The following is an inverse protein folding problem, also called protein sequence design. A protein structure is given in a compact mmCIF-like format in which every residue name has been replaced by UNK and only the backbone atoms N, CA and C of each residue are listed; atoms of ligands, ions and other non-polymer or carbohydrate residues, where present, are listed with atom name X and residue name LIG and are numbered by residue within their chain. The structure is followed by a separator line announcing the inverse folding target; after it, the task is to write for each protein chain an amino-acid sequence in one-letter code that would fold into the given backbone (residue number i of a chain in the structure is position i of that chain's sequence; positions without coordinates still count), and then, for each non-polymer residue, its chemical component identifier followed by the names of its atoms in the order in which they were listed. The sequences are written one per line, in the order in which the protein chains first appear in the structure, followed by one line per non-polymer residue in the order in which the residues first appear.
data_IF_854196020915
#
_entry.id   IF_854196020915
#
_cell.length_a   1.000
_cell.length_b   1.000
_cell.length_c   1.000
_cell.angle_alpha   90.00
_cell.angle_beta   90.00
_cell.angle_gamma   90.00
#
_symmetry.space_group_name_H-M   'P 1'
#
loop_
_entity.id
_entity.type
_entity.pdbx_description
1 polymer ?
#
# COMPACT_ATOMS: atom_id res chain seq x y z
N UNK A 1 -49.23 24.15 -20.11
CA UNK A 1 -49.84 24.71 -19.63
C UNK A 1 -49.46 24.96 -17.90
N UNK A 2 -49.14 26.09 -18.39
CA UNK A 2 -49.05 27.26 -16.93
C UNK A 2 -47.58 27.10 -15.91
N UNK A 3 -46.70 27.85 -16.61
CA UNK A 3 -45.72 28.82 -15.46
C UNK A 3 -46.40 29.15 -14.69
N UNK A 4 -45.37 29.12 -13.21
CA UNK A 4 -45.88 30.07 -11.84
C UNK A 4 -44.51 30.51 -11.54
N UNK A 5 -43.95 32.17 -11.79
CA UNK A 5 -43.24 32.73 -11.14
C UNK A 5 -43.62 33.45 -9.69
N UNK A 6 -42.71 33.18 -8.60
CA UNK A 6 -43.75 33.89 -7.60
C UNK A 6 -42.11 34.80 -7.39
N UNK A 7 -42.82 36.26 -7.45
CA UNK A 7 -41.65 37.45 -6.95
C UNK A 7 -42.33 37.95 -5.87
N UNK A 8 -41.51 39.03 -4.86
CA UNK A 8 -42.03 40.28 -4.96
C UNK A 8 -42.26 39.91 -2.71
N UNK A 9 -42.15 40.57 -1.99
CA UNK A 9 -42.37 42.01 -1.34
C UNK A 9 -41.86 42.71 -0.14
N UNK A 10 -41.21 43.53 0.05
CA UNK A 10 -41.14 44.64 1.00
C UNK A 10 -40.61 44.35 2.43
N UNK A 11 -39.79 45.52 3.05
CA UNK A 11 -40.13 46.73 3.53
C UNK A 11 -39.90 46.40 5.24
N UNK A 12 -39.40 46.57 6.00
CA UNK A 12 -39.65 47.42 7.19
C UNK A 12 -38.42 48.17 7.45
N UNK A 13 -38.90 49.39 7.41
CA UNK A 13 -38.03 51.09 7.80
C UNK A 13 -38.89 51.29 8.67
N UNK A 14 -38.68 51.62 10.31
CA UNK A 14 -38.77 52.71 11.58
C UNK A 14 -38.46 52.69 12.40
N UNK A 15 -37.60 53.53 12.71
CA UNK A 15 -38.17 54.66 13.83
C UNK A 15 -37.75 54.09 15.45
N UNK A 16 -37.28 54.61 16.76
CA UNK A 16 -36.57 55.84 16.50
C UNK A 16 -35.91 56.04 18.02
N UNK A 17 -34.25 56.75 17.75
CA UNK A 17 -33.78 57.41 18.90
C UNK A 17 -34.27 57.69 20.31
N UNK A 18 -34.07 57.89 21.27
CA UNK A 18 -33.75 58.46 22.54
C UNK A 18 -32.92 57.66 23.91
N UNK A 19 -31.22 58.29 23.38
CA UNK A 19 -31.24 59.10 24.41
C UNK A 19 -31.12 58.76 26.16
N UNK A 20 -29.66 58.53 26.68
CA UNK A 20 -28.63 59.42 28.00
C UNK A 20 -28.76 58.53 29.16
N UNK A 21 -28.15 58.47 29.42
CA UNK A 21 -27.57 57.35 30.62
C UNK A 21 -26.13 57.66 31.23
N UNK A 22 -25.01 58.25 31.57
CA UNK A 22 -24.31 58.10 31.72
C UNK A 22 -24.26 57.41 33.82
N UNK A 23 -23.31 56.40 33.26
CA UNK A 23 -22.83 56.18 34.91
C UNK A 23 -21.27 56.31 34.97
N UNK A 24 -20.34 56.76 35.39
CA UNK A 24 -18.93 56.59 35.80
C UNK A 24 -18.81 55.72 36.29
N UNK A 25 -18.05 54.23 35.90
CA UNK A 25 -17.36 53.15 36.93
C UNK A 25 -16.53 53.56 35.47
N UNK A 26 -15.09 53.38 36.81
CA UNK A 26 -14.12 52.96 36.16
C UNK A 26 -13.50 51.56 35.92
N UNK A 27 -14.11 51.07 34.88
CA UNK A 27 -13.69 49.47 34.03
C UNK A 27 -13.18 49.54 33.47
N UNK A 28 -12.03 49.46 33.71
CA UNK A 28 -10.42 49.55 32.31
C UNK A 28 -9.66 47.89 33.11
N UNK A 29 -9.85 47.02 32.61
CA UNK A 29 -9.19 45.90 32.25
C UNK A 29 -9.63 44.49 31.83
N UNK A 30 -10.59 43.96 31.93
CA UNK A 30 -11.04 43.46 30.88
C UNK A 30 -11.13 42.91 29.05
N UNK A 31 -11.14 44.44 28.50
CA UNK A 31 -10.72 44.68 26.92
C UNK A 31 -9.27 44.53 26.68
N UNK A 32 -8.68 45.04 26.98
CA UNK A 32 -7.23 44.86 26.34
C UNK A 32 -6.91 43.21 26.82
N UNK A 33 -7.08 42.35 27.37
CA UNK A 33 -6.66 41.26 27.76
C UNK A 33 -7.28 40.18 26.48
N UNK A 34 -8.47 40.63 26.03
CA UNK A 34 -8.95 39.60 25.22
C UNK A 34 -8.87 39.78 23.73
N UNK A 35 -8.30 41.10 23.69
CA UNK A 35 -7.68 41.51 22.20
C UNK A 35 -6.16 41.21 22.27
N UNK A 36 -5.41 41.28 23.03
CA UNK A 36 -4.23 40.87 22.88
C UNK A 36 -3.56 39.26 22.99
N UNK A 37 -5.04 38.14 23.54
CA UNK A 37 -5.01 36.81 23.61
C UNK A 37 -5.40 36.85 21.55
N UNK A 38 -6.34 37.33 21.18
CA UNK A 38 -6.69 36.90 20.21
C UNK A 38 -5.68 37.33 18.85
N UNK A 39 -4.59 38.70 19.07
CA UNK A 39 -3.95 38.87 18.68
C UNK A 39 -2.80 38.12 18.97
N UNK A 40 -2.40 37.76 19.42
CA UNK A 40 -1.17 36.28 19.67
C UNK A 40 -1.78 34.99 18.71
N UNK A 41 -2.98 34.91 19.05
CA UNK A 41 -3.42 34.00 18.49
C UNK A 41 -3.49 34.07 16.82
N UNK A 42 -3.86 34.97 16.42
CA UNK A 42 -3.59 35.51 15.13
C UNK A 42 -2.11 35.68 14.19
N UNK A 43 -1.61 35.57 14.89
CA UNK A 43 -0.06 36.20 14.97
C UNK A 43 0.73 34.28 14.62
N UNK A 44 0.23 33.78 15.72
CA UNK A 44 0.45 32.32 15.72
C UNK A 44 0.03 31.17 14.37
N UNK A 45 -1.68 31.88 13.85
CA UNK A 45 -1.99 31.33 12.88
C UNK A 45 -1.49 31.20 11.63
N UNK A 46 -0.96 33.31 11.41
CA UNK A 46 0.37 33.23 10.62
C UNK A 46 0.95 32.69 10.54
N UNK A 47 2.22 32.75 11.41
CA UNK A 47 3.27 31.90 11.56
C UNK A 47 3.04 30.38 11.17
N UNK A 48 2.43 29.81 11.34
CA UNK A 48 1.65 28.61 11.04
C UNK A 48 1.55 28.37 9.92
N UNK A 49 0.78 29.43 9.11
CA UNK A 49 0.56 29.49 7.84
C UNK A 49 1.68 29.68 7.10
N UNK A 50 2.65 30.53 7.01
CA UNK A 50 4.02 30.82 6.64
C UNK A 50 4.88 29.60 6.72
N UNK A 51 5.07 28.51 7.72
CA UNK A 51 5.64 27.56 8.30
C UNK A 51 5.39 26.05 6.91
N UNK A 52 4.19 25.79 6.86
CA UNK A 52 3.42 25.15 6.18
C UNK A 52 3.21 25.20 4.71
N UNK A 53 3.69 26.91 4.13
CA UNK A 53 3.64 27.32 3.03
C UNK A 53 4.83 26.74 2.63
N UNK A 54 5.96 27.18 3.45
CA UNK A 54 7.31 26.73 3.38
C UNK A 54 7.64 24.99 2.75
N UNK A 55 7.33 24.66 3.88
CA UNK A 55 7.36 23.37 3.90
C UNK A 55 6.91 22.71 2.94
N UNK A 56 5.56 22.84 2.71
CA UNK A 56 4.70 22.83 1.06
C UNK A 56 5.85 22.95 -0.13
N UNK A 57 6.25 23.94 -0.52
CA UNK A 57 6.91 24.69 -1.51
C UNK A 57 8.09 23.59 -1.14
N UNK A 58 9.45 23.11 0.16
CA UNK A 58 10.40 22.08 0.38
C UNK A 58 9.77 20.85 -0.53
N UNK A 59 8.82 20.54 0.26
CA UNK A 59 8.32 18.98 -0.47
C UNK A 59 8.19 19.20 -1.87
N UNK A 60 7.39 19.83 -2.61
CA UNK A 60 7.37 20.21 -4.18
C UNK A 60 8.34 20.10 -4.79
N UNK A 61 8.98 20.87 -4.06
CA UNK A 61 10.91 20.84 -4.74
C UNK A 61 11.70 19.64 -4.58
N UNK A 62 11.42 18.61 -3.83
CA UNK A 62 12.33 17.41 -3.02
C UNK A 62 11.20 16.45 -4.42
N UNK A 63 10.26 16.29 -4.66
CA UNK A 63 9.22 15.75 -5.30
C UNK A 63 9.51 15.96 -6.65
N UNK A 64 9.70 17.02 -6.89
CA UNK A 64 10.24 17.28 -8.65
C UNK A 64 11.84 17.21 -8.92
N UNK A 65 12.72 17.13 -7.91
CA UNK A 65 13.84 16.36 -7.91
C UNK A 65 14.04 15.26 -8.20
N UNK A 66 13.12 14.58 -7.23
CA UNK A 66 13.10 12.97 -7.24
C UNK A 66 12.87 12.36 -8.51
N UNK A 67 11.81 13.43 -8.96
CA UNK A 67 10.35 12.56 -10.04
C UNK A 67 11.77 12.65 -11.67
N UNK A 68 12.46 13.99 -11.68
CA UNK A 68 14.09 14.22 -12.65
C UNK A 68 14.81 13.19 -12.65
N UNK A 69 15.02 13.16 -11.47
CA UNK A 69 16.23 11.87 -10.91
C UNK A 69 15.56 10.22 -11.35
N UNK A 70 14.13 10.04 -10.55
CA UNK A 70 13.34 8.87 -11.71
C UNK A 70 13.85 8.49 -13.14
N UNK A 71 13.27 9.87 -13.72
CA UNK A 71 13.31 9.83 -15.23
C UNK A 71 14.77 9.22 -15.79
N UNK A 72 15.71 10.09 -14.97
CA UNK A 72 17.12 9.81 -15.55
C UNK A 72 17.36 8.36 -15.68
N UNK A 73 16.97 7.69 -14.48
CA UNK A 73 17.26 6.30 -13.65
C UNK A 73 16.91 5.44 -14.95
N UNK A 74 15.21 5.65 -15.17
CA UNK A 74 14.53 5.12 -16.52
C UNK A 74 15.29 5.05 -17.86
N UNK A 75 15.85 6.24 -17.89
CA UNK A 75 16.10 6.20 -19.53
C UNK A 75 17.41 5.55 -19.55
N UNK A 76 18.20 5.33 -18.21
CA UNK A 76 19.67 4.81 -18.86
C UNK A 76 19.33 2.91 -18.52
N UNK A 77 18.82 2.67 -17.73
CA UNK A 77 17.92 1.53 -17.69
C UNK A 77 17.29 0.91 -19.22
N UNK A 78 16.35 2.05 -19.91
CA UNK A 78 15.84 1.60 -20.87
C UNK A 78 17.17 1.74 -22.07
N UNK A 79 17.87 2.49 -22.07
CA UNK A 79 19.20 2.68 -23.11
C UNK A 79 20.08 1.09 -22.94
N UNK A 80 20.43 0.84 -21.71
CA UNK A 80 20.97 -0.85 -21.46
C UNK A 80 20.02 -1.68 -21.69
N UNK A 81 18.73 -1.97 -21.40
CA UNK A 81 17.98 -2.69 -21.93
C UNK A 81 17.42 -2.86 -23.51
N UNK A 82 18.08 -1.95 -23.99
CA UNK A 82 17.98 -2.33 -25.56
C UNK A 82 19.27 -2.81 -26.38
N UNK A 83 20.04 -2.85 -25.24
CA UNK A 83 21.55 -4.10 -25.87
C UNK A 83 21.41 -5.96 -25.38
N UNK A 84 20.68 -5.78 -24.48
CA UNK A 84 19.78 -7.45 -24.06
C UNK A 84 19.60 -8.01 -24.82
N UNK A 85 19.51 -8.94 -25.24
CA UNK A 85 19.19 -10.43 -26.25
C UNK A 85 17.79 -10.46 -25.27
N UNK A 86 16.95 -11.57 -26.16
CA UNK A 86 15.83 -11.29 -25.66
C UNK A 86 15.89 -12.24 -24.55
N UNK A 87 16.77 -13.07 -24.45
CA UNK A 87 16.58 -13.94 -23.28
C UNK A 87 17.47 -13.57 -22.22
N UNK A 88 18.48 -12.81 -22.10
CA UNK A 88 18.90 -11.80 -21.60
C UNK A 88 17.91 -11.01 -20.48
N UNK A 89 17.24 -10.17 -21.95
CA UNK A 89 15.69 -9.09 -20.96
C UNK A 89 14.66 -10.44 -20.54
N UNK A 90 14.09 -11.57 -20.34
CA UNK A 90 13.46 -12.13 -20.00
C UNK A 90 14.64 -12.61 -18.68
N UNK A 91 15.02 -12.68 -18.73
CA UNK A 91 16.00 -13.22 -17.09
C UNK A 91 15.85 -12.00 -16.10
N UNK A 92 16.26 -10.84 -16.76
CA UNK A 92 16.49 -9.05 -16.16
C UNK A 92 14.81 -9.63 -15.74
N UNK A 93 13.83 -9.68 -16.21
CA UNK A 93 12.62 -9.28 -16.32
C UNK A 93 11.86 -10.10 -15.11
N UNK A 94 12.40 -11.45 -15.36
CA UNK A 94 12.13 -12.60 -14.30
C UNK A 94 12.73 -11.62 -12.82
N UNK A 95 13.82 -11.60 -12.70
CA UNK A 95 14.70 -10.67 -11.87
C UNK A 95 13.22 -10.01 -10.80
N UNK A 96 12.90 -9.09 -11.66
CA UNK A 96 11.47 -8.25 -11.12
C UNK A 96 10.38 -8.62 -10.00
N UNK A 97 10.59 -9.93 -10.20
CA UNK A 97 9.25 -10.77 -9.35
C UNK A 97 10.41 -12.01 -8.22
N UNK A 98 10.01 -11.80 -7.44
CA UNK A 98 10.46 -13.16 -5.93
C UNK A 98 9.25 -13.17 -5.25
N UNK A 99 9.59 -14.65 -5.65
CA UNK A 99 8.28 -15.68 -4.92
C UNK A 99 8.72 -16.20 -3.63
N UNK A 100 8.26 -16.60 -2.89
CA UNK A 100 8.59 -17.04 -1.59
C UNK A 100 7.09 -18.11 -1.22
N UNK A 101 7.77 -19.26 -0.94
CA UNK A 101 6.87 -20.70 -0.24
C UNK A 101 7.28 -20.58 1.38
N UNK A 102 5.98 -20.06 2.23
CA UNK A 102 6.46 -20.37 3.32
C UNK A 102 5.54 -21.27 4.37
N UNK A 103 5.73 -22.07 5.11
CA UNK A 103 4.96 -22.71 6.38
C UNK A 103 4.79 -22.12 7.38
N UNK A 104 4.15 -21.92 8.15
CA UNK A 104 4.21 -21.13 10.00
C UNK A 104 5.09 -20.29 9.91
N UNK A 105 5.27 -18.73 8.42
CA UNK A 105 6.31 -18.00 8.30
C UNK A 105 7.67 -18.58 8.12
N UNK A 106 7.90 -19.87 7.96
CA UNK A 106 9.19 -20.36 7.33
C UNK A 106 9.62 -20.68 5.90
N UNK A 107 10.46 -20.33 5.03
CA UNK A 107 10.82 -20.48 4.08
C UNK A 107 10.95 -22.45 4.19
N UNK A 108 10.46 -22.62 2.46
CA UNK A 108 10.84 -24.26 2.63
C UNK A 108 12.19 -24.70 2.08
N UNK A 109 12.43 -25.64 2.67
CA UNK A 109 13.99 -26.00 2.35
C UNK A 109 14.23 -26.44 1.12
N UNK A 110 15.34 -26.65 0.52
CA UNK A 110 15.29 -26.99 -0.55
C UNK A 110 15.23 -28.29 -0.94
N UNK A 111 15.26 -29.47 -0.14
CA UNK A 111 14.78 -30.15 -0.20
C UNK A 111 12.78 -30.60 0.02
N UNK A 112 12.07 -29.35 -0.24
CA UNK A 112 10.93 -29.38 0.09
C UNK A 112 10.56 -29.78 1.01
N UNK A 113 11.01 -30.58 2.51
CA UNK A 113 10.47 -31.31 3.11
C UNK A 113 10.24 -29.97 4.51
N UNK A 114 9.71 -29.62 5.66
CA UNK A 114 9.57 -28.99 6.75
C UNK A 114 8.95 -29.62 7.58
N UNK A 115 9.16 -29.72 8.96
CA UNK A 115 8.65 -29.96 10.14
C UNK A 115 7.98 -29.22 10.87
N UNK A 116 6.49 -29.30 11.43
CA UNK A 116 6.00 -27.90 11.99
C UNK A 116 5.44 -27.92 13.31
N UNK A 117 4.97 -27.93 14.23
CA UNK A 117 4.35 -28.69 15.49
C UNK A 117 3.02 -28.54 15.18
N UNK A 118 2.24 -29.43 15.79
CA UNK A 118 0.93 -29.66 15.71
C UNK A 118 -0.10 -28.83 15.90
N UNK A 119 -1.18 -28.51 15.15
CA UNK A 119 -2.18 -27.67 15.64
C UNK A 119 -2.33 -26.28 14.63
N UNK A 120 -1.74 -24.94 14.49
CA UNK A 120 -2.49 -24.25 13.40
C UNK A 120 -1.18 -24.62 12.18
N UNK A 121 -0.95 -24.68 10.79
CA UNK A 121 -0.95 -24.99 9.55
C UNK A 121 -1.58 -23.55 8.61
N UNK A 122 -0.08 -23.02 8.45
CA UNK A 122 -0.64 -21.88 7.35
C UNK A 122 0.19 -22.38 6.15
N UNK A 123 0.14 -21.75 5.09
CA UNK A 123 0.62 -22.26 4.02
C UNK A 123 0.51 -20.95 3.02
N UNK A 124 1.92 -20.25 2.63
CA UNK A 124 1.27 -18.75 1.95
C UNK A 124 2.22 -19.05 0.83
N UNK A 125 2.36 -18.66 -0.74
CA UNK A 125 3.00 -18.27 -1.69
C UNK A 125 2.74 -17.02 -1.45
N UNK A 126 4.09 -16.44 -1.62
CA UNK A 126 3.68 -14.55 -1.61
C UNK A 126 4.65 -14.26 -3.34
N UNK A 127 4.25 -13.40 -3.59
CA UNK A 127 4.70 -12.50 -5.27
C UNK A 127 5.07 -11.12 -4.63
N UNK A 128 6.53 -10.59 -4.81
CA UNK A 128 6.74 -9.35 -4.38
C UNK A 128 7.85 -9.24 -5.81
N UNK A 129 6.86 -7.67 -5.81
CA UNK A 129 7.24 -7.09 -7.12
C UNK A 129 8.35 -5.91 -7.20
N UNK A 130 9.70 -5.40 -7.53
CA UNK A 130 10.49 -4.43 -7.15
C UNK A 130 9.63 -3.56 -7.22
N UNK A 131 8.44 -2.78 -7.72
CA UNK A 131 7.43 -1.74 -7.57
C UNK A 131 8.01 -0.61 -8.58
N UNK A 132 8.62 -1.09 -9.34
CA UNK A 132 9.34 -0.07 -10.42
C UNK A 132 8.80 -0.33 -12.05
N UNK A 133 8.07 1.01 -12.55
CA UNK A 133 7.01 0.66 -13.50
C UNK A 133 8.83 1.21 -14.91
N UNK A 134 9.93 0.34 -14.53
CA UNK A 134 10.87 0.60 -16.06
C UNK A 134 10.77 -0.19 -16.81
N UNK A 135 10.11 -0.94 -16.72
CA UNK A 135 10.11 -2.43 -17.62
C UNK A 135 8.85 -2.15 -18.95
N UNK A 136 8.58 -2.24 -19.80
CA UNK A 136 7.86 -2.42 -21.21
C UNK A 136 6.54 -3.15 -20.56
N UNK A 137 5.19 -3.08 -20.75
CA UNK A 137 4.49 -4.03 -20.58
C UNK A 137 4.14 -5.52 -21.06
N UNK A 138 4.90 -5.43 -22.21
CA UNK A 138 5.54 -6.74 -22.33
C UNK A 138 6.36 -7.49 -21.70
N UNK A 139 7.49 -7.28 -21.75
CA UNK A 139 8.28 -7.82 -20.59
C UNK A 139 8.22 -7.68 -19.34
N UNK A 140 7.32 -6.66 -18.72
CA UNK A 140 6.73 -7.05 -17.07
C UNK A 140 6.08 -8.48 -17.47
N UNK A 141 5.03 -8.71 -18.11
CA UNK A 141 4.47 -9.73 -18.14
C UNK A 141 4.61 -11.00 -18.26
N UNK A 142 6.21 -11.35 -19.13
CA UNK A 142 6.82 -12.29 -19.57
C UNK A 142 7.60 -12.39 -17.82
N UNK A 143 7.68 -11.28 -17.53
CA UNK A 143 8.48 -11.77 -15.77
C UNK A 143 7.91 -12.50 -14.88
N UNK A 144 6.70 -12.32 -15.00
CA UNK A 144 6.02 -13.16 -13.80
C UNK A 144 5.68 -14.94 -14.23
N UNK A 145 5.58 -15.22 -13.12
CA UNK A 145 5.04 -16.70 -12.93
C UNK A 145 3.98 -16.73 -13.92
N UNK A 146 3.69 -17.87 -14.88
CA UNK A 146 2.90 -18.19 -15.94
C UNK A 146 1.63 -18.46 -15.28
N UNK A 147 0.49 -17.62 -15.30
CA UNK A 147 -0.96 -17.23 -14.95
C UNK A 147 -0.75 -17.13 -13.41
N UNK A 148 -2.04 -17.27 -12.59
CA UNK A 148 -2.04 -16.89 -11.28
C UNK A 148 -0.84 -17.69 -10.52
N UNK A 149 -0.17 -16.97 -9.84
CA UNK A 149 0.62 -17.88 -8.59
C UNK A 149 0.10 -18.90 -7.62
N UNK A 150 -0.52 -18.52 -7.05
CA UNK A 150 -1.30 -19.41 -6.59
C UNK A 150 -1.98 -20.72 -7.00
N UNK A 151 -1.88 -20.96 -8.28
CA UNK A 151 -2.24 -22.14 -9.22
C UNK A 151 -1.33 -23.10 -9.33
N UNK A 152 0.32 -22.51 -9.26
CA UNK A 152 1.06 -23.44 -9.10
C UNK A 152 1.62 -23.85 -8.34
N UNK A 153 0.76 -23.86 -6.81
CA UNK A 153 0.47 -24.96 -5.94
C UNK A 153 -1.15 -26.16 -6.58
N UNK A 154 -0.04 -26.79 -6.61
CA UNK A 154 -0.90 -28.23 -7.82
C UNK A 154 -1.54 -29.61 -6.77
N UNK A 155 -2.30 -30.15 -6.76
CA UNK A 155 -2.99 -31.28 -5.93
C UNK A 155 -2.83 -30.94 -4.73
N UNK A 156 -3.38 -29.92 -3.95
CA UNK A 156 -3.35 -29.18 -2.71
C UNK A 156 -5.26 -29.77 -2.51
N UNK A 157 -5.41 -30.58 -1.46
CA UNK A 157 -6.47 -30.90 -0.64
C UNK A 157 -7.10 -29.82 0.23
N UNK A 158 -7.33 -28.84 -0.47
CA UNK A 158 -8.04 -27.66 0.03
C UNK A 158 -9.22 -28.26 1.33
N UNK A 159 -9.73 -29.31 1.46
CA UNK A 159 -11.03 -30.07 2.13
C UNK A 159 -9.94 -29.70 4.18
N UNK A 160 -11.34 -28.61 4.02
CA UNK A 160 -10.80 -28.21 6.21
C UNK A 160 -9.54 -27.49 6.11
N UNK A 161 -9.27 -26.79 5.02
CA UNK A 161 -8.61 -25.44 5.09
C UNK A 161 -9.55 -24.39 4.94
N UNK A 162 -9.18 -23.54 5.09
CA UNK A 162 -9.54 -21.78 4.79
C UNK A 162 -8.59 -21.40 4.05
N UNK A 163 -9.18 -20.00 3.31
CA UNK A 163 -8.13 -19.18 2.47
C UNK A 163 -7.72 -18.27 3.43
N UNK A 164 -6.22 -18.20 3.37
CA UNK A 164 -4.87 -17.14 4.01
C UNK A 164 -4.26 -16.12 3.10
N UNK A 165 -3.84 -15.27 3.65
CA UNK A 165 -2.82 -14.30 3.04
C UNK A 165 -3.12 -13.32 3.00
N UNK A 166 -2.57 -12.02 2.34
CA UNK A 166 -2.41 -10.30 2.56
C UNK A 166 -2.44 -9.85 0.95
N UNK A 167 -3.47 -8.66 0.92
CA UNK A 167 -3.17 -8.20 -0.89
C UNK A 167 -2.17 -6.50 -0.47
N UNK A 168 -1.32 -6.20 -1.24
CA UNK A 168 -0.75 -5.33 -1.36
C UNK A 168 -0.20 -4.70 -2.42
N UNK A 169 0.34 -3.88 -2.57
CA UNK A 169 0.55 -3.29 -4.34
C UNK A 169 1.73 -3.69 -4.49
N UNK A 170 2.52 -3.99 -4.00
CA UNK A 170 4.03 -4.59 -4.27
C UNK A 170 4.40 -5.49 -3.44
N UNK A 171 3.93 -6.35 -2.64
CA UNK A 171 3.69 -8.13 -2.13
C UNK A 171 2.51 -8.38 -1.58
N UNK A 172 2.55 -9.45 -2.31
CA UNK A 172 0.68 -9.92 -1.92
C UNK A 172 1.37 -11.52 -1.71
N UNK A 173 0.39 -11.90 -0.55
CA UNK A 173 0.55 -13.27 -0.43
C UNK A 173 -1.03 -13.92 -0.31
N UNK A 174 -0.83 -15.60 -0.63
CA UNK A 174 -1.95 -16.25 -0.99
C UNK A 174 -1.57 -17.61 -0.39
N UNK A 175 -2.93 -18.53 -0.16
CA UNK A 175 -2.59 -19.62 0.63
C UNK A 175 -3.57 -20.04 1.26
N UNK A 176 -3.60 -21.20 2.32
CA UNK A 176 -4.18 -21.89 3.12
C UNK A 176 -3.82 -22.18 4.33
N UNK A 177 -5.23 -22.37 5.41
CA UNK A 177 -4.52 -22.31 6.73
C UNK A 177 -5.47 -23.50 7.36
N UNK A 178 -4.98 -24.19 8.06
CA UNK A 178 -5.69 -25.07 8.89
C UNK A 178 -5.49 -25.01 10.71
N UNK A 179 -6.60 -25.29 11.26
CA UNK A 179 -6.08 -25.22 13.09
C UNK A 179 -6.61 -26.42 13.33
N UNK A 180 -6.51 -27.40 13.53
CA UNK A 180 -6.60 -29.13 13.86
C UNK A 180 -5.55 -29.76 12.63
N UNK A 181 -4.40 -29.59 12.82
CA UNK A 181 -3.40 -30.28 11.94
C UNK A 181 -2.76 -31.50 13.30
N UNK A 182 -2.76 -32.59 12.88
CA UNK A 182 -2.42 -33.57 13.98
C UNK A 182 -1.16 -34.05 14.37
N UNK A 183 -0.59 -34.22 15.13
CA UNK A 183 0.52 -35.48 15.44
C UNK A 183 0.67 -36.35 14.99
N UNK A 184 1.82 -36.57 13.81
CA UNK A 184 2.44 -37.74 12.86
C UNK A 184 1.02 -37.85 11.19
N UNK A 185 0.52 -36.48 11.23
CA UNK A 185 -0.05 -36.10 10.32
C UNK A 185 1.20 -35.93 8.92
N UNK A 186 0.51 -36.15 7.62
CA UNK A 186 1.53 -35.94 6.96
C UNK A 186 0.51 -34.65 5.74
N UNK A 187 1.02 -33.76 5.20
CA UNK A 187 0.56 -32.85 4.67
C UNK A 187 1.86 -32.76 3.21
N UNK A 188 0.60 -33.27 1.78
CA UNK A 188 1.68 -33.16 0.79
C UNK A 188 1.06 -32.42 -0.82
N UNK A 189 2.03 -31.68 -0.91
CA UNK A 189 1.52 -31.35 -2.65
C UNK A 189 2.19 -31.27 -3.25
N UNK A 190 1.91 -30.72 -4.89
CA UNK A 190 3.35 -30.49 -6.07
C UNK A 190 2.92 -28.97 -6.63
N UNK A 191 4.28 -28.43 -6.93
CA UNK A 191 4.30 -27.45 -7.01
C UNK A 191 4.82 -27.38 -8.45
N UNK A 192 4.37 -26.12 -9.44
CA UNK A 192 5.15 -26.61 -11.18
C UNK A 192 6.37 -26.10 -11.10
N UNK A 193 7.11 -26.67 -12.39
CA UNK A 193 8.63 -26.87 -12.74
C UNK A 193 8.65 -24.77 -12.83
N UNK A 194 8.05 -24.77 -13.09
CA UNK A 194 8.23 -23.21 -13.34
C UNK A 194 8.16 -22.27 -11.84
N UNK A 195 7.62 -22.86 -10.94
CA UNK A 195 7.54 -22.28 -9.36
C UNK A 195 8.86 -23.02 -8.64
N UNK A 196 9.42 -24.07 -9.00
CA UNK A 196 10.40 -25.20 -8.39
C UNK A 196 11.48 -24.27 -8.79
N UNK A 197 11.64 -23.37 -10.17
CA UNK A 197 12.61 -22.99 -10.62
C UNK A 197 12.69 -21.93 -9.94
N UNK A 198 11.43 -20.62 -9.54
CA UNK A 198 11.70 -19.75 -9.11
C UNK A 198 12.34 -19.24 -7.32
N UNK A 199 11.82 -20.73 -6.99
CA UNK A 199 12.12 -21.19 -5.81
C UNK A 199 13.88 -21.58 -5.16
N UNK A 200 13.90 -21.60 -6.13
CA UNK A 200 15.52 -22.55 -6.19
C UNK A 200 15.29 -24.17 -5.08
N UNK A 201 14.19 -24.51 -5.22
CA UNK A 201 13.88 -26.43 -4.76
C UNK A 201 14.78 -27.23 -5.67
N UNK A 202 15.02 -28.46 -4.89
CA UNK A 202 15.68 -29.15 -5.71
C UNK A 202 14.56 -30.24 -6.16
N UNK A 203 13.26 -30.24 -5.48
CA UNK A 203 11.96 -31.06 -5.94
C UNK A 203 10.79 -30.66 -5.90
N UNK A 204 9.77 -30.97 -6.50
CA UNK A 204 8.41 -30.66 -7.08
C UNK A 204 7.41 -30.53 -5.79
N UNK A 205 7.69 -31.65 -4.83
CA UNK A 205 6.97 -32.32 -4.04
C UNK A 205 7.24 -31.76 -2.76
N UNK A 206 6.31 -30.72 -1.72
CA UNK A 206 6.52 -30.05 -0.78
C UNK A 206 5.74 -31.20 0.71
N UNK A 207 6.86 -31.57 1.46
CA UNK A 207 6.35 -32.40 2.30
C UNK A 207 6.28 -31.66 4.04
N UNK A 208 4.96 -31.62 4.18
CA UNK A 208 5.03 -30.93 5.90
C UNK A 208 4.71 -32.00 6.55
N UNK A 209 5.71 -32.43 7.48
CA UNK A 209 5.35 -33.14 8.59
C UNK A 209 4.68 -32.55 10.08
N UNK A 210 3.94 -33.01 10.68
CA UNK A 210 3.39 -32.53 11.82
C UNK A 210 4.01 -33.03 13.28
N UNK A 211 4.19 -32.44 14.13
CA UNK A 211 4.33 -32.95 15.20
C UNK A 211 3.99 -33.12 16.40
#
# INVERSE_FOLDING_TARGET
MKRNKKPLVIFFLCISVILLGCTNTPAPEIQQTQNTEKENNVNKLEQKITDYTTEIESLQTQTESLKEQNQYLISVINTLSGSLSDEEMLAFAQAQFIYELQVNGESIPQSGKITVPSGEIEILLSEKSMGYEFLQPEWSEKGKISGDYIDQILNFDSAGWSPAGTDGTVNSSRGFKTTNAKAGEQISFQISDELKKRLQLDTSEIVIEVE
#
